data_IF_636238912589
#
_entry.id   IF_636238912589
#
_cell.length_a   1.000
_cell.length_b   1.000
_cell.length_c   1.000
_cell.angle_alpha   90.00
_cell.angle_beta   90.00
_cell.angle_gamma   90.00
#
_symmetry.space_group_name_H-M   'P 1'
#
loop_
_entity.id
_entity.type
_entity.pdbx_description
1 polymer ?
#
# COMPACT_ATOMS: atom_id res chain seq x y z
N UNK A 1 -14.46 -1.92 17.03
CA UNK A 1 -13.51 -2.25 15.38
C UNK A 1 -12.63 -3.35 15.98
N UNK A 2 -12.50 -4.34 15.59
CA UNK A 2 -11.33 -5.20 15.57
C UNK A 2 -10.21 -4.82 14.42
N UNK A 3 -9.16 -5.33 14.80
CA UNK A 3 -8.06 -4.75 13.73
C UNK A 3 -8.39 -5.82 12.82
N UNK A 4 -7.77 -5.37 11.44
CA UNK A 4 -7.41 -6.55 10.63
C UNK A 4 -6.74 -7.51 10.40
N UNK A 5 -6.55 -9.02 10.29
CA UNK A 5 -5.20 -9.75 10.17
C UNK A 5 -4.48 -9.72 9.13
N UNK A 6 -3.47 -9.73 9.08
CA UNK A 6 -2.40 -9.66 7.56
C UNK A 6 -2.91 -10.66 6.93
N UNK A 7 -2.68 -10.83 5.48
CA UNK A 7 -3.20 -11.66 5.05
C UNK A 7 -2.11 -11.62 3.40
N UNK A 8 -1.55 -12.82 2.87
CA UNK A 8 -0.60 -12.56 1.88
C UNK A 8 -1.44 -12.03 0.48
N UNK A 9 -0.68 -11.23 -0.07
CA UNK A 9 -1.22 -10.56 -0.99
C UNK A 9 -1.07 -11.31 -2.28
N UNK A 10 -1.97 -11.23 -3.26
CA UNK A 10 -2.16 -11.95 -4.13
C UNK A 10 -1.73 -11.00 -5.21
N UNK A 11 -1.92 -10.00 -5.96
CA UNK A 11 -2.39 -8.87 -6.66
C UNK A 11 -2.82 -7.80 -6.08
N UNK A 12 -1.51 -6.35 -6.85
CA UNK A 12 -2.12 -5.18 -6.31
C UNK A 12 -2.20 -4.09 -7.50
N UNK A 13 -3.21 -3.55 -7.62
CA UNK A 13 -4.13 -2.66 -8.73
C UNK A 13 -3.36 -1.16 -8.37
N UNK A 14 -3.15 -0.08 -8.75
CA UNK A 14 -3.20 1.19 -8.70
C UNK A 14 -4.11 1.96 -9.57
N UNK A 15 -5.35 2.51 -9.49
CA UNK A 15 -6.07 3.25 -10.22
C UNK A 15 -6.04 4.99 -9.88
N UNK A 16 -5.81 5.39 -11.24
CA UNK A 16 -6.01 6.87 -11.29
C UNK A 16 -7.31 7.27 -10.90
N UNK A 17 -7.59 7.96 -9.97
CA UNK A 17 -9.12 9.11 -10.24
C UNK A 17 -8.72 10.61 -10.50
N UNK A 18 -10.06 10.75 -10.85
CA UNK A 18 -9.95 12.58 -11.03
C UNK A 18 -9.24 13.42 -10.14
N UNK A 19 -9.81 12.83 -8.57
CA UNK A 19 -8.94 13.72 -7.65
C UNK A 19 -8.10 12.67 -6.58
N UNK A 20 -7.64 12.22 -7.05
CA UNK A 20 -6.91 11.07 -6.42
C UNK A 20 -6.58 9.87 -6.61
N UNK A 21 -5.95 8.82 -6.03
CA UNK A 21 -5.98 7.19 -6.50
C UNK A 21 -6.54 6.50 -5.74
N UNK A 22 -7.25 5.23 -6.47
CA UNK A 22 -7.14 4.63 -5.28
C UNK A 22 -6.18 2.99 -5.60
N UNK A 23 -5.59 2.40 -4.63
CA UNK A 23 -4.83 0.90 -4.23
C UNK A 23 -6.01 0.40 -3.72
N UNK A 24 -5.93 -0.87 -4.63
CA UNK A 24 -6.49 -1.89 -4.14
C UNK A 24 -5.16 -3.50 -4.03
N UNK A 25 -5.86 -4.04 -2.79
CA UNK A 25 -4.29 -5.35 -2.93
C UNK A 25 -5.62 -6.47 -2.81
N UNK A 26 -5.32 -7.33 -3.81
CA UNK A 26 -5.72 -8.96 -3.46
C UNK A 26 -5.53 -9.29 -2.66
N UNK A 27 -5.55 -9.94 -1.40
CA UNK A 27 -5.81 -10.86 -0.03
C UNK A 27 -6.03 -12.31 -0.32
N UNK A 28 -5.28 -12.85 -0.05
CA UNK A 28 -5.64 -14.62 0.07
C UNK A 28 -5.73 -15.06 1.39
N UNK A 29 -4.75 -16.24 1.67
CA UNK A 29 -4.59 -17.04 3.21
C UNK A 29 -3.95 -15.61 4.59
N UNK A 30 -4.95 -15.96 5.46
CA UNK A 30 -4.29 -15.30 6.64
C UNK A 30 -2.57 -15.73 7.15
N UNK A 31 -1.92 -14.48 7.78
CA UNK A 31 -0.40 -14.99 7.92
C UNK A 31 -0.53 -15.67 9.17
N UNK A 32 0.22 -16.92 9.44
CA UNK A 32 0.17 -17.57 10.66
C UNK A 32 1.12 -16.98 11.49
N UNK A 33 0.63 -17.11 13.20
CA UNK A 33 1.45 -16.51 13.91
C UNK A 33 0.94 -15.04 14.87
N UNK A 34 1.46 -14.78 15.73
CA UNK A 34 1.98 -13.50 16.47
C UNK A 34 1.95 -11.82 15.43
N UNK A 35 1.02 -10.94 15.57
CA UNK A 35 1.01 -9.62 14.53
C UNK A 35 1.10 -8.68 15.66
N UNK A 36 2.21 -8.12 15.95
CA UNK A 36 2.11 -6.61 16.42
C UNK A 36 1.85 -5.11 15.77
N UNK A 37 2.24 -5.83 14.29
CA UNK A 37 1.98 -4.48 13.35
C UNK A 37 2.39 -5.37 11.77
N UNK A 38 1.44 -4.67 10.90
CA UNK A 38 1.96 -5.31 9.20
C UNK A 38 1.16 -4.00 8.62
N UNK A 39 1.93 -3.79 7.42
CA UNK A 39 1.78 -3.06 6.28
C UNK A 39 1.47 -3.49 4.97
N UNK A 40 0.95 -2.96 4.19
CA UNK A 40 1.06 -3.16 2.31
C UNK A 40 1.51 -1.93 1.77
N UNK A 41 2.40 -2.18 0.70
CA UNK A 41 3.10 -0.78 0.46
C UNK A 41 3.42 -0.91 -1.06
N UNK A 42 3.20 0.27 -1.87
CA UNK A 42 3.50 0.40 -3.17
C UNK A 42 4.41 0.98 -3.16
N UNK A 43 5.89 0.56 -3.70
CA UNK A 43 7.04 1.54 -4.47
C UNK A 43 7.04 1.83 -5.34
N UNK A 44 7.43 2.85 -5.97
CA UNK A 44 7.72 3.35 -7.40
C UNK A 44 8.83 4.34 -7.56
N UNK A 45 9.98 4.45 -8.28
CA UNK A 45 11.04 5.03 -8.67
C UNK A 45 10.84 5.69 -9.96
N UNK A 46 11.26 6.96 -10.31
CA UNK A 46 11.78 7.22 -11.69
C UNK A 46 13.10 6.01 -11.77
N UNK A 47 13.05 5.92 -13.60
CA UNK A 47 14.06 5.29 -14.08
C UNK A 47 15.60 5.35 -13.44
N UNK A 48 15.79 6.36 -13.18
CA UNK A 48 16.94 6.65 -12.39
C UNK A 48 17.36 6.09 -11.39
N UNK A 49 16.29 5.70 -10.64
CA UNK A 49 16.20 5.24 -9.16
C UNK A 49 16.52 6.19 -8.41
N UNK A 50 15.76 7.61 -9.01
CA UNK A 50 15.42 8.61 -7.88
C UNK A 50 13.89 8.84 -8.09
N UNK A 51 13.45 9.86 -6.68
CA UNK A 51 12.19 10.55 -6.52
C UNK A 51 11.40 9.26 -6.20
N UNK A 52 11.93 8.52 -5.11
CA UNK A 52 10.68 7.30 -4.39
C UNK A 52 10.01 7.79 -3.69
N UNK A 53 9.08 7.51 -4.25
CA UNK A 53 7.31 7.63 -3.74
C UNK A 53 6.45 5.88 -3.07
N UNK A 54 6.09 6.43 -1.94
CA UNK A 54 5.45 4.70 -1.14
C UNK A 54 4.45 5.55 -1.05
N UNK A 55 3.57 4.51 -1.15
CA UNK A 55 1.52 4.66 -1.52
C UNK A 55 1.44 3.13 -0.18
N UNK A 56 1.27 3.07 1.16
CA UNK A 56 0.73 2.41 1.89
C UNK A 56 -0.55 2.40 3.02
N UNK A 57 -0.37 1.29 3.75
CA UNK A 57 -1.39 1.10 4.56
C UNK A 57 -0.65 0.61 5.73
N UNK A 58 -0.63 0.95 7.15
CA UNK A 58 -0.35 0.47 8.41
C UNK A 58 -0.91 0.01 9.19
N UNK A 59 -1.11 -1.09 9.45
CA UNK A 59 -1.99 -1.62 10.89
C UNK A 59 -1.10 -1.72 12.01
N UNK A 60 -1.39 -1.16 13.06
CA UNK A 60 -0.37 -0.98 14.55
C UNK A 60 -1.81 -1.48 15.75
N UNK A 61 -1.88 0.00 16.28
CA UNK A 61 -2.69 0.40 16.93
C UNK A 61 -4.63 0.60 16.08
N UNK A 62 -3.76 1.22 14.90
CA UNK A 62 -4.83 1.49 13.84
C UNK A 62 -4.46 1.60 13.08
N UNK A 63 -5.58 1.61 11.86
CA UNK A 63 -5.45 1.69 10.65
C UNK A 63 -5.05 3.08 9.66
N UNK A 64 -4.08 2.90 9.35
CA UNK A 64 -3.19 4.48 8.70
C UNK A 64 -2.94 4.59 7.28
N UNK A 65 -3.95 4.93 6.37
CA UNK A 65 -3.14 5.04 4.81
C UNK A 65 -2.17 6.13 4.99
N UNK A 66 -1.14 6.20 4.39
CA UNK A 66 -0.40 7.09 3.98
C UNK A 66 0.63 7.35 2.68
N UNK A 67 1.32 8.30 2.31
CA UNK A 67 1.96 8.81 1.08
C UNK A 67 3.29 9.23 1.74
N UNK A 68 4.56 8.86 1.14
CA UNK A 68 5.63 9.09 1.27
C UNK A 68 6.47 9.86 0.34
N UNK A 69 6.95 10.97 -0.61
CA UNK A 69 7.55 11.32 -1.38
C UNK A 69 8.64 12.28 -1.11
N UNK A 70 10.33 11.29 -1.14
CA UNK A 70 11.47 11.51 -0.37
C UNK A 70 11.49 12.34 1.14
N UNK A 71 11.61 13.44 1.49
CA UNK A 71 11.69 13.72 2.68
C UNK A 71 9.98 14.05 3.21
N UNK A 72 9.11 14.45 2.56
CA UNK A 72 7.68 14.62 2.53
C UNK A 72 7.06 13.71 2.60
N UNK A 73 5.49 13.79 3.83
CA UNK A 73 4.84 12.53 3.86
C UNK A 73 3.47 13.15 3.94
N UNK A 74 2.24 12.12 3.61
CA UNK A 74 0.87 12.56 4.34
C UNK A 74 0.11 11.33 5.22
N UNK A 75 -0.29 11.62 6.12
CA UNK A 75 -1.12 10.14 6.53
C UNK A 75 -3.00 10.67 6.10
N UNK A 76 -3.27 9.53 5.68
CA UNK A 76 -4.78 9.82 5.83
C UNK A 76 -5.36 8.67 7.03
N UNK A 77 -6.50 8.71 7.29
CA UNK A 77 -7.16 8.66 8.43
C UNK A 77 -7.68 6.96 7.86
N UNK A 78 -7.81 5.91 9.00
CA UNK A 78 -8.26 5.01 8.19
C UNK A 78 -9.46 4.51 7.55
N UNK A 79 -10.51 5.45 7.82
CA UNK A 79 -11.55 5.62 7.06
C UNK A 79 -11.54 5.23 5.08
N UNK A 80 -10.60 5.96 4.94
CA UNK A 80 -9.81 6.13 3.56
C UNK A 80 -9.33 4.26 3.45
N UNK A 81 -9.46 3.42 3.89
CA UNK A 81 -8.95 2.50 4.30
C UNK A 81 -10.37 1.38 4.35
N UNK A 82 -10.70 0.55 3.31
CA UNK A 82 -11.74 -1.10 3.47
C UNK A 82 -11.66 -2.02 3.42
N UNK A 83 -11.13 -2.55 4.64
CA UNK A 83 -11.38 -4.07 4.20
C UNK A 83 -12.21 -5.07 3.98
N UNK A 84 -12.08 -5.82 2.69
CA UNK A 84 -12.94 -7.12 2.68
C UNK A 84 -12.47 -8.61 2.73
N UNK A 85 -13.37 -9.09 2.75
CA UNK A 85 -12.69 -10.58 2.75
C UNK A 85 -11.45 -11.21 1.96
N UNK A 86 -11.05 -10.58 0.64
CA UNK A 86 -10.37 -11.18 -0.33
C UNK A 86 -9.59 -9.73 -0.71
N UNK A 87 -9.92 -8.56 -0.38
CA UNK A 87 -9.47 -7.60 -0.69
C UNK A 87 -9.04 -6.52 0.32
N UNK A 88 -7.83 -5.31 -0.13
CA UNK A 88 -7.94 -4.46 0.82
C UNK A 88 -8.02 -2.73 0.35
N UNK A 89 -8.77 -1.74 -0.04
CA UNK A 89 -9.08 -0.94 -0.66
C UNK A 89 -8.71 0.32 -0.06
N UNK A 90 -7.98 1.46 -0.19
CA UNK A 90 -7.51 2.17 0.13
C UNK A 90 -7.43 3.59 -0.74
N UNK A 91 -8.19 4.43 -0.34
CA UNK A 91 -8.53 5.84 -1.25
C UNK A 91 -7.58 6.91 -0.98
N UNK A 92 -6.57 7.59 -1.83
CA UNK A 92 -5.67 8.71 -1.33
C UNK A 92 -6.21 9.91 -2.50
N UNK A 93 -7.31 10.85 -1.47
CA UNK A 93 -7.25 12.20 -2.09
C UNK A 93 -6.52 13.01 -2.01
N UNK A 94 -6.63 13.67 -3.49
CA UNK A 94 -5.22 15.18 -3.31
C UNK A 94 -4.23 14.11 -3.69
N UNK A 95 -3.87 13.24 -3.95
CA UNK A 95 -2.85 12.08 -4.74
C UNK A 95 -2.56 12.15 -6.27
N UNK A 96 -1.76 12.05 -6.56
CA UNK A 96 -1.59 11.58 -8.13
C UNK A 96 -0.21 10.69 -8.01
N UNK A 97 0.11 9.72 -8.42
CA UNK A 97 0.88 8.94 -9.19
C UNK A 97 2.53 9.57 -9.44
N UNK A 98 2.15 10.11 -9.94
CA UNK A 98 2.99 11.66 -9.74
C UNK A 98 4.73 11.77 -11.34
N UNK A 99 4.81 10.59 -11.13
CA UNK A 99 5.84 10.50 -12.06
C UNK A 99 5.29 10.09 -13.81
N UNK A 100 6.12 10.83 -14.34
CA UNK A 100 6.04 11.24 -16.11
C UNK A 100 6.62 9.94 -16.54
N UNK A 101 7.39 8.96 -15.92
CA UNK A 101 7.61 8.16 -16.02
C UNK A 101 7.85 7.12 -15.07
N UNK A 102 7.47 5.83 -14.58
CA UNK A 102 8.12 4.71 -13.87
C UNK A 102 8.90 3.70 -14.46
N UNK A 103 9.69 3.93 -13.83
CA UNK A 103 11.01 2.67 -13.94
C UNK A 103 10.90 1.81 -12.84
N UNK A 104 10.28 1.65 -11.63
CA UNK A 104 10.03 0.83 -11.02
C UNK A 104 8.78 0.70 -10.26
N UNK A 105 8.04 -0.45 -10.36
CA UNK A 105 7.02 -0.45 -9.63
C UNK A 105 6.89 -1.57 -8.95
N UNK A 106 6.70 -1.69 -7.44
CA UNK A 106 6.36 -3.00 -6.81
C UNK A 106 6.16 -2.91 -5.83
N UNK A 107 5.29 -3.99 -5.14
CA UNK A 107 4.64 -3.73 -3.83
C UNK A 107 4.98 -4.47 -2.86
N UNK A 108 5.52 -4.39 -1.83
CA UNK A 108 5.94 -4.61 -0.56
C UNK A 108 5.13 -5.20 0.88
N UNK A 109 4.55 -6.55 1.53
CA UNK A 109 4.42 -6.55 2.32
C UNK A 109 4.46 -6.99 3.67
N UNK A 110 5.06 -6.57 4.71
CA UNK A 110 5.56 -6.63 5.70
C UNK A 110 4.36 -6.86 6.90
N UNK A 111 5.71 -7.66 8.01
CA UNK A 111 4.80 -8.16 9.40
C UNK A 111 5.96 -7.89 10.29
N UNK A 112 5.74 -7.00 11.75
CA UNK A 112 6.93 -6.92 12.60
C UNK A 112 7.80 -6.73 11.99
N UNK A 113 8.42 -5.87 11.23
CA UNK A 113 8.94 -5.35 10.52
C UNK A 113 9.78 -5.86 9.26
N UNK A 114 9.40 -7.15 9.11
CA UNK A 114 10.01 -8.25 8.05
C UNK A 114 9.36 -8.17 6.65
N UNK A 115 9.74 -8.32 5.85
CA UNK A 115 9.21 -8.29 4.71
C UNK A 115 9.02 -9.34 4.21
N UNK A 116 7.41 -10.03 4.20
CA UNK A 116 7.16 -11.24 3.90
C UNK A 116 7.19 -11.43 2.53
N UNK A 117 6.70 -10.50 1.52
CA UNK A 117 6.57 -10.40 0.40
C UNK A 117 7.27 -9.32 -0.05
N UNK A 118 8.20 -9.68 -1.40
CA UNK A 118 8.80 -8.48 -2.19
C UNK A 118 8.65 -8.25 -3.10
N UNK A 119 8.20 -7.66 -4.11
CA UNK A 119 8.42 -7.64 -5.88
C UNK A 119 6.89 -7.99 -5.99
N UNK A 120 6.16 -8.16 -5.54
CA UNK A 120 4.57 -8.06 -5.80
C UNK A 120 4.51 -7.31 -7.03
N UNK A 121 3.83 -7.73 -7.98
CA UNK A 121 3.35 -7.41 -9.43
C UNK A 121 2.45 -5.92 -9.27
N UNK A 122 2.78 -5.39 -9.53
CA UNK A 122 1.46 -3.56 -9.73
C UNK A 122 1.37 -3.66 -10.68
N UNK A 123 -0.23 -3.26 -10.88
CA UNK A 123 -0.95 -2.86 -12.64
C UNK A 123 -1.40 -1.79 -12.00
N UNK A 124 -0.99 -1.03 -13.35
CA UNK A 124 -1.72 0.72 -13.21
C UNK A 124 -2.88 0.69 -13.78
N UNK A 125 -3.63 1.29 -13.79
CA UNK A 125 -5.17 1.23 -14.34
C UNK A 125 -5.16 2.93 -14.76
#
# INVERSE_FOLDING_TARGET
MTLPRPRFVTDVTVESLPNGILVTWGLGEEVPGPVEFFGYEVEYYAPDGSAGKQIGVKVVEKVTAYIWEGSTGANYAGTNVKFEESRMLAVYQDASIGLSQIGTLRAVFHVNGSDIQCGIPVTLI
#
